data_IF_203844202792
#
_entry.id   IF_203844202792
#
_cell.length_a   1.000
_cell.length_b   1.000
_cell.length_c   1.000
_cell.angle_alpha   90.00
_cell.angle_beta   90.00
_cell.angle_gamma   90.00
#
_symmetry.space_group_name_H-M   'P 1'
#
loop_
_entity.id
_entity.type
_entity.pdbx_description
1 polymer ?
#
# COMPACT_ATOMS: atom_id res chain seq x y z
N UNK A 1 -59.62 -54.85 23.47
CA UNK A 1 -59.06 -54.12 24.48
C UNK A 1 -57.62 -54.68 24.29
N UNK A 2 -57.27 -55.80 24.24
CA UNK A 2 -55.27 -56.16 23.45
C UNK A 2 -54.74 -55.25 22.07
N UNK A 3 -56.30 -54.99 20.98
CA UNK A 3 -55.09 -54.00 19.90
C UNK A 3 -55.18 -53.29 20.12
N UNK A 4 -55.84 -52.13 21.36
CA UNK A 4 -55.49 -50.92 21.49
C UNK A 4 -54.45 -50.61 22.28
N UNK A 5 -53.73 -51.14 22.89
CA UNK A 5 -52.77 -51.77 24.20
C UNK A 5 -51.31 -51.50 23.11
N UNK A 6 -51.90 -52.52 22.26
CA UNK A 6 -49.92 -52.58 21.29
C UNK A 6 -50.12 -51.63 20.36
N UNK A 7 -51.49 -50.64 19.70
CA UNK A 7 -51.09 -49.55 18.96
C UNK A 7 -50.58 -48.26 19.79
N UNK A 8 -50.65 -47.97 21.35
CA UNK A 8 -50.36 -47.05 22.03
C UNK A 8 -49.18 -47.13 22.29
N UNK A 9 -48.48 -48.46 22.98
CA UNK A 9 -47.05 -49.28 23.11
C UNK A 9 -45.98 -48.19 21.64
N UNK A 10 -46.53 -48.78 20.31
CA UNK A 10 -46.05 -48.37 19.26
C UNK A 10 -45.84 -46.85 19.38
N UNK A 11 -47.16 -46.52 18.92
CA UNK A 11 -47.02 -44.68 19.49
C UNK A 11 -45.88 -44.23 19.90
N UNK A 12 -45.82 -44.54 21.44
CA UNK A 12 -44.97 -44.59 22.45
C UNK A 12 -43.13 -44.12 22.09
N UNK A 13 -42.87 -45.66 21.68
CA UNK A 13 -41.84 -45.67 21.26
C UNK A 13 -41.14 -45.07 19.94
N UNK A 14 -42.21 -44.21 18.74
CA UNK A 14 -41.37 -43.21 18.06
C UNK A 14 -41.14 -42.29 18.62
N UNK A 15 -41.60 -41.67 20.03
CA UNK A 15 -41.07 -40.38 21.21
C UNK A 15 -39.96 -40.11 21.56
N UNK A 16 -39.01 -41.56 21.62
CA UNK A 16 -37.83 -41.40 22.18
C UNK A 16 -36.71 -41.38 20.82
N UNK A 17 -36.90 -41.51 19.85
CA UNK A 17 -35.86 -41.04 18.67
C UNK A 17 -35.26 -39.75 18.35
N UNK A 18 -35.54 -38.26 18.95
CA UNK A 18 -34.70 -37.28 19.00
C UNK A 18 -33.62 -37.37 19.85
N UNK A 19 -32.85 -38.23 19.29
CA UNK A 19 -30.77 -37.61 20.40
C UNK A 19 -30.61 -36.55 19.62
N UNK A 20 -30.88 -35.08 20.62
CA UNK A 20 -30.40 -34.13 20.27
C UNK A 20 -29.13 -34.32 19.81
N UNK A 21 -28.56 -33.86 18.42
CA UNK A 21 -27.27 -33.94 18.05
C UNK A 21 -26.76 -33.33 18.64
N UNK A 22 -25.75 -33.59 19.29
CA UNK A 22 -24.28 -33.01 19.84
C UNK A 22 -24.23 -31.52 19.43
N UNK A 23 -24.41 -30.13 19.37
CA UNK A 23 -23.81 -29.14 19.00
C UNK A 23 -22.40 -29.29 18.88
N UNK A 24 -21.44 -29.86 17.57
CA UNK A 24 -20.15 -29.15 17.41
C UNK A 24 -19.26 -27.96 17.73
N UNK A 25 -19.13 -28.05 19.29
CA UNK A 25 -18.37 -26.75 19.97
C UNK A 25 -17.72 -26.22 18.88
N UNK A 26 -16.80 -25.19 18.97
CA UNK A 26 -15.45 -25.24 18.42
C UNK A 26 -14.63 -25.40 19.46
N UNK A 27 -13.51 -26.58 18.95
CA UNK A 27 -12.96 -26.92 20.24
C UNK A 27 -11.27 -26.88 19.77
N UNK A 28 -10.94 -26.05 19.12
CA UNK A 28 -9.42 -25.79 18.64
C UNK A 28 -9.07 -24.19 19.28
N UNK A 29 -7.96 -24.40 19.51
CA UNK A 29 -7.26 -23.34 20.32
C UNK A 29 -7.44 -21.97 19.23
N UNK A 30 -7.50 -20.89 19.89
CA UNK A 30 -7.46 -19.77 19.23
C UNK A 30 -5.83 -19.37 18.21
N UNK A 31 -6.26 -19.13 16.64
CA UNK A 31 -5.05 -19.13 15.87
C UNK A 31 -5.33 -17.24 15.63
N UNK A 32 -4.07 -16.60 15.42
CA UNK A 32 -3.99 -15.62 14.66
C UNK A 32 -3.13 -15.61 13.47
N UNK A 33 -3.54 -15.00 12.44
CA UNK A 33 -2.69 -14.92 11.14
C UNK A 33 -2.69 -13.81 10.22
N UNK A 34 -2.49 -13.96 9.35
CA UNK A 34 -2.15 -12.24 8.62
C UNK A 34 -3.10 -12.58 7.50
N UNK A 35 -4.06 -11.49 7.61
CA UNK A 35 -5.47 -12.18 6.36
C UNK A 35 -5.66 -10.47 5.31
N UNK A 36 -4.53 -10.64 4.24
CA UNK A 36 -4.81 -9.83 3.22
C UNK A 36 -5.37 -10.24 2.02
N UNK A 37 -6.13 -9.66 1.14
CA UNK A 37 -6.88 -10.29 -0.08
C UNK A 37 -6.45 -8.89 -1.12
N UNK A 38 -6.18 -9.44 -2.24
CA UNK A 38 -6.29 -8.65 -3.01
C UNK A 38 -7.60 -7.93 -3.79
N UNK A 39 -7.48 -7.41 -4.90
CA UNK A 39 -8.62 -6.72 -5.62
C UNK A 39 -9.76 -7.85 -6.06
N UNK A 40 -9.28 -9.09 -6.22
CA UNK A 40 -9.91 -9.97 -6.92
C UNK A 40 -9.87 -10.85 -5.64
N UNK A 41 -9.81 -10.60 -4.37
CA UNK A 41 -10.24 -11.73 -3.28
C UNK A 41 -9.45 -12.94 -3.19
N UNK A 42 -8.55 -13.09 -4.02
CA UNK A 42 -6.89 -14.16 -3.81
C UNK A 42 -6.35 -13.46 -2.61
N UNK A 43 -5.82 -14.67 -1.23
CA UNK A 43 -5.41 -14.01 -0.47
C UNK A 43 -3.90 -13.59 -1.15
N UNK A 44 -3.12 -12.90 -0.34
CA UNK A 44 -1.79 -12.41 -0.62
C UNK A 44 -1.09 -12.74 0.47
N UNK A 45 0.56 -12.64 0.64
CA UNK A 45 1.39 -12.74 1.49
C UNK A 45 2.12 -11.45 1.98
N UNK A 46 2.19 -10.63 0.90
CA UNK A 46 2.84 -9.54 0.48
C UNK A 46 1.84 -7.88 0.31
N UNK A 47 2.50 -6.84 0.90
CA UNK A 47 2.43 -5.63 0.49
C UNK A 47 4.21 -4.74 -0.04
N UNK A 48 3.29 -4.25 -1.29
CA UNK A 48 4.69 -3.59 -1.98
C UNK A 48 3.65 -2.43 -1.97
N UNK A 49 5.06 -1.18 -1.55
CA UNK A 49 5.04 -0.21 -1.29
C UNK A 49 5.79 0.91 -2.26
N UNK A 50 5.49 2.18 -2.77
CA UNK A 50 6.58 2.61 -3.41
C UNK A 50 6.20 4.11 -3.23
N UNK A 51 7.32 4.60 -2.21
CA UNK A 51 7.60 6.40 -1.85
C UNK A 51 7.91 7.05 -3.22
N UNK A 52 7.77 6.22 -4.38
CA UNK A 52 7.91 7.56 -5.59
C UNK A 52 6.72 8.09 -5.86
N UNK A 53 5.56 7.13 -5.44
CA UNK A 53 4.03 7.72 -5.68
C UNK A 53 4.08 8.83 -4.42
N UNK A 54 4.36 8.67 -3.56
CA UNK A 54 4.27 9.93 -2.23
C UNK A 54 5.76 10.41 -2.19
N UNK A 55 6.51 11.62 -3.29
CA UNK A 55 7.79 11.57 -3.05
C UNK A 55 7.83 12.65 -1.73
N UNK A 56 7.12 13.86 -1.35
CA UNK A 56 6.82 14.64 -0.29
C UNK A 56 7.05 13.79 1.20
N UNK A 57 7.14 12.67 0.98
CA UNK A 57 7.08 11.50 2.28
C UNK A 57 8.27 10.95 2.89
N UNK A 58 8.74 11.49 4.01
CA UNK A 58 10.03 11.47 4.15
C UNK A 58 9.59 9.88 5.47
N UNK A 59 8.64 9.23 5.60
CA UNK A 59 7.88 8.45 6.32
C UNK A 59 6.34 8.11 5.77
N UNK A 60 6.21 6.81 6.16
CA UNK A 60 4.92 6.48 6.18
C UNK A 60 4.17 5.35 6.74
N UNK A 61 3.09 5.09 6.80
CA UNK A 61 2.66 3.81 8.09
C UNK A 61 2.04 2.89 7.24
N UNK A 62 2.18 1.37 6.98
CA UNK A 62 1.95 0.54 6.90
C UNK A 62 1.09 -0.27 7.32
N UNK A 63 -0.64 -0.77 7.37
CA UNK A 63 -1.26 -1.35 8.05
C UNK A 63 -1.31 -3.19 7.85
N UNK A 64 -0.47 -3.90 8.28
CA UNK A 64 -0.75 -5.34 8.62
C UNK A 64 -1.90 -5.52 9.07
N UNK A 65 -2.93 -6.44 8.27
CA UNK A 65 -3.84 -6.67 8.60
C UNK A 65 -4.13 -8.52 9.29
N UNK A 66 -4.78 -8.55 10.58
CA UNK A 66 -4.14 -9.48 10.95
C UNK A 66 -5.90 -9.88 11.76
N UNK A 67 -6.03 -11.20 11.38
CA UNK A 67 -7.40 -11.79 11.90
C UNK A 67 -6.98 -13.16 12.92
N UNK A 68 -8.03 -13.22 13.94
CA UNK A 68 -8.08 -14.65 14.81
C UNK A 68 -9.42 -15.53 14.59
N UNK A 69 -8.85 -16.29 14.32
CA UNK A 69 -9.48 -17.86 14.15
C UNK A 69 -9.97 -18.32 15.40
N UNK A 70 -11.42 -18.33 15.35
CA UNK A 70 -11.86 -18.73 17.15
C UNK A 70 -13.11 -17.77 17.21
N UNK A 71 -12.94 -18.21 19.14
CA UNK A 71 -14.20 -17.72 20.00
C UNK A 71 -13.71 -15.70 19.93
N UNK A 72 -14.34 -15.11 19.75
CA UNK A 72 -14.02 -13.65 20.61
C UNK A 72 -13.69 -14.06 21.95
N UNK A 73 -13.15 -13.41 23.04
CA UNK A 73 -12.69 -13.27 24.00
C UNK A 73 -13.31 -11.89 24.89
N UNK A 74 -13.59 -12.15 25.77
CA UNK A 74 -14.32 -10.67 26.38
C UNK A 74 -13.23 -9.87 27.43
N UNK A 75 -12.05 -10.48 27.31
CA UNK A 75 -10.64 -10.04 27.87
C UNK A 75 -10.03 -9.44 27.10
N UNK A 76 -8.79 -8.64 26.92
CA UNK A 76 -7.71 -8.10 26.10
C UNK A 76 -6.99 -9.69 25.71
N UNK A 77 -6.77 -9.80 25.09
CA UNK A 77 -5.69 -10.89 24.48
C UNK A 77 -4.35 -10.15 24.13
N UNK A 78 -3.02 -10.48 23.99
CA UNK A 78 -1.62 -10.56 23.68
C UNK A 78 -1.11 -10.92 22.63
N UNK A 79 -0.21 -10.28 21.87
CA UNK A 79 0.26 -11.72 20.21
C UNK A 79 1.67 -10.66 19.94
N UNK A 80 2.39 -11.52 19.41
CA UNK A 80 3.95 -10.95 18.92
C UNK A 80 4.38 -11.13 17.69
N UNK A 81 4.63 -10.19 17.27
CA UNK A 81 5.40 -10.00 15.43
C UNK A 81 6.77 -9.92 15.83
N UNK A 82 7.29 -10.58 15.49
CA UNK A 82 9.07 -10.36 14.94
C UNK A 82 9.45 -10.38 13.44
N UNK A 83 10.58 -9.83 13.43
CA UNK A 83 11.14 -9.87 11.73
C UNK A 83 11.91 -10.66 12.12
N UNK A 84 12.02 -11.73 10.54
CA UNK A 84 12.71 -12.66 10.19
C UNK A 84 14.28 -11.96 9.80
N UNK A 85 15.18 -11.37 10.25
CA UNK A 85 16.16 -11.03 9.85
C UNK A 85 16.85 -11.58 8.90
N UNK A 86 17.33 -13.07 8.97
CA UNK A 86 18.18 -13.63 8.09
C UNK A 86 17.40 -13.90 6.50
N UNK A 87 16.04 -12.95 6.31
CA UNK A 87 15.82 -13.00 4.63
C UNK A 87 15.28 -11.90 4.83
N UNK A 88 15.15 -11.01 5.78
CA UNK A 88 15.12 -9.43 5.73
C UNK A 88 16.37 -8.63 5.16
N UNK A 89 15.87 -7.52 4.17
CA UNK A 89 17.01 -6.29 3.53
C UNK A 89 16.92 -4.97 4.44
N UNK A 90 15.56 -4.59 5.11
CA UNK A 90 15.41 -3.62 5.65
C UNK A 90 15.93 -3.67 7.02
N UNK A 91 16.89 -2.29 6.77
CA UNK A 91 17.58 -2.44 7.78
C UNK A 91 16.84 -1.54 9.24
N UNK A 92 16.53 -2.26 10.76
CA UNK A 92 15.72 -0.98 11.43
C UNK A 92 16.40 0.32 11.71
N UNK A 93 15.39 0.90 12.19
CA UNK A 93 15.98 2.25 12.37
C UNK A 93 16.46 3.34 11.30
N UNK A 94 16.82 2.88 9.77
CA UNK A 94 17.02 3.43 8.89
C UNK A 94 15.79 3.41 7.89
N UNK A 95 15.81 1.75 7.86
CA UNK A 95 14.11 1.80 6.87
C UNK A 95 13.00 1.36 7.54
N UNK A 96 12.67 1.51 8.70
CA UNK A 96 11.86 1.10 9.59
C UNK A 96 11.51 1.15 10.97
N UNK A 97 10.55 1.86 11.71
CA UNK A 97 10.71 1.60 13.16
C UNK A 97 10.68 0.37 13.53
N UNK A 98 11.21 0.20 14.30
CA UNK A 98 11.46 -1.14 15.10
C UNK A 98 9.98 -1.71 15.87
N UNK A 99 9.65 -2.43 15.77
CA UNK A 99 8.68 -3.42 16.36
C UNK A 99 8.08 -3.50 17.56
N UNK A 100 7.55 -2.92 18.29
CA UNK A 100 6.60 -3.20 19.73
C UNK A 100 7.10 -4.97 20.04
N UNK A 101 7.53 -5.57 20.87
CA UNK A 101 7.76 -6.61 22.05
C UNK A 101 6.84 -7.50 21.98
N UNK A 102 5.14 -6.99 22.04
CA UNK A 102 4.17 -7.20 22.61
C UNK A 102 2.77 -5.98 22.46
N UNK A 103 1.90 -6.72 20.95
CA UNK A 103 1.01 -6.19 21.14
C UNK A 103 0.19 -7.02 21.10
N UNK A 104 -1.22 -5.94 21.41
CA UNK A 104 -2.48 -6.06 22.20
C UNK A 104 -3.74 -6.33 20.99
N UNK A 105 -4.52 -7.65 21.60
CA UNK A 105 -6.17 -7.31 20.48
C UNK A 105 -7.01 -6.96 21.65
N UNK A 106 -7.63 -5.83 21.53
CA UNK A 106 -8.94 -5.48 22.75
C UNK A 106 -9.73 -6.58 22.68
N UNK A 107 -10.67 -6.77 23.73
CA UNK A 107 -11.80 -7.56 24.21
C UNK A 107 -12.48 -7.35 22.69
N UNK A 108 -13.55 -8.45 22.38
CA UNK A 108 -14.76 -8.72 21.72
C UNK A 108 -13.93 -8.50 20.11
N UNK A 109 -12.81 -8.17 19.72
CA UNK A 109 -12.38 -8.06 18.66
C UNK A 109 -11.71 -9.14 17.92
N UNK A 110 -11.77 -9.24 16.71
CA UNK A 110 -11.10 -10.63 15.93
C UNK A 110 -10.65 -9.97 14.89
N UNK A 111 -10.19 -8.91 14.79
CA UNK A 111 -9.69 -7.80 13.49
C UNK A 111 -8.66 -6.87 14.16
N UNK A 112 -7.48 -6.94 13.46
CA UNK A 112 -6.47 -5.76 13.65
C UNK A 112 -5.99 -5.32 12.98
N UNK A 113 -5.19 -4.17 12.98
CA UNK A 113 -4.31 -3.38 11.58
C UNK A 113 -2.87 -3.07 12.90
N UNK A 114 -2.21 -3.58 12.43
CA UNK A 114 -0.73 -3.20 13.54
C UNK A 114 0.09 -2.45 12.03
N UNK A 115 -0.08 -1.08 12.47
CA UNK A 115 1.32 -0.27 12.09
C UNK A 115 2.20 -0.43 12.14
N UNK A 116 3.27 -0.51 10.91
CA UNK A 116 4.52 0.04 10.48
C UNK A 116 5.03 0.74 10.47
N UNK A 117 5.41 1.73 10.74
CA UNK A 117 5.94 3.13 10.07
C UNK A 117 7.42 2.78 9.55
N UNK A 118 7.73 3.26 7.87
CA UNK A 118 8.87 2.86 7.15
C UNK A 118 9.26 4.06 6.87
N UNK A 119 10.50 4.12 6.34
CA UNK A 119 11.11 5.28 6.03
C UNK A 119 11.74 5.64 4.69
N UNK A 120 11.72 6.79 4.27
CA UNK A 120 12.59 6.88 2.96
C UNK A 120 13.80 7.60 3.46
N UNK A 121 14.63 7.86 4.38
CA UNK A 121 15.82 8.38 4.28
C UNK A 121 16.98 8.11 3.07
N UNK A 122 16.98 6.69 3.53
CA UNK A 122 17.93 6.00 2.41
C UNK A 122 17.99 6.65 0.97
N UNK A 123 18.80 7.22 0.78
CA UNK A 123 19.04 7.13 -1.07
C UNK A 123 18.96 5.96 -1.82
N UNK A 124 19.59 4.88 -1.18
CA UNK A 124 19.49 3.67 -1.88
C UNK A 124 18.11 3.11 -2.41
N UNK A 125 17.15 3.13 -2.02
CA UNK A 125 15.88 3.09 -2.02
C UNK A 125 15.00 3.72 -3.78
N UNK A 126 16.23 4.49 -3.82
CA UNK A 126 15.32 4.96 -5.23
C UNK A 126 16.02 3.55 -6.63
N UNK A 127 17.05 2.87 -6.02
CA UNK A 127 17.80 1.97 -7.12
C UNK A 127 17.32 0.84 -6.36
N UNK A 128 17.02 0.13 -5.36
CA UNK A 128 16.98 -0.94 -4.76
C UNK A 128 15.33 -1.09 -3.79
N UNK A 129 14.86 -2.39 -3.66
CA UNK A 129 13.60 -2.42 -3.27
C UNK A 129 14.54 -3.31 -1.44
N UNK A 130 13.93 -2.85 -0.46
CA UNK A 130 13.95 -3.25 0.47
C UNK A 130 13.19 -3.95 1.04
N UNK A 131 13.15 -5.10 2.18
CA UNK A 131 11.91 -6.23 2.21
C UNK A 131 12.08 -6.46 3.54
N UNK A 132 11.00 -6.10 4.70
CA UNK A 132 10.84 -7.07 5.94
C UNK A 132 9.81 -8.04 5.44
N UNK A 133 10.50 -9.28 6.72
CA UNK A 133 9.67 -10.66 6.73
C UNK A 133 9.23 -10.56 8.05
N UNK A 134 7.97 -10.66 8.25
CA UNK A 134 6.80 -10.48 9.18
C UNK A 134 6.88 -12.10 10.01
N UNK A 135 7.07 -12.61 11.00
CA UNK A 135 6.62 -13.80 11.81
C UNK A 135 5.61 -13.66 12.74
N UNK A 136 4.52 -14.10 12.74
CA UNK A 136 3.61 -14.30 14.29
C UNK A 136 4.66 -15.23 15.01
N UNK A 137 4.27 -15.16 16.45
CA UNK A 137 4.87 -15.75 17.52
C UNK A 137 3.83 -16.36 18.68
N UNK A 138 3.51 -17.65 18.84
CA UNK A 138 2.59 -18.13 19.55
C UNK A 138 2.90 -17.49 21.33
N UNK A 139 1.59 -16.99 21.77
CA UNK A 139 1.49 -16.44 23.08
C UNK A 139 0.44 -17.65 23.82
N UNK A 140 0.41 -17.09 25.40
CA UNK A 140 -0.65 -18.13 26.28
C UNK A 140 -1.84 -17.24 25.23
N UNK A 141 -1.97 -16.71 24.59
CA UNK A 141 -3.23 -16.07 24.42
C UNK A 141 -3.87 -16.56 23.02
N UNK A 142 -2.99 -16.54 22.30
CA UNK A 142 -3.07 -16.63 20.74
C UNK A 142 -2.05 -17.62 20.29
N UNK A 143 -2.31 -18.80 19.57
CA UNK A 143 -1.62 -19.70 18.73
C UNK A 143 -1.42 -18.76 17.21
N UNK A 144 0.21 -19.00 16.80
CA UNK A 144 0.41 -19.06 14.86
C UNK A 144 0.47 -20.71 14.83
N UNK A 145 -0.65 -21.42 14.43
CA UNK A 145 -0.13 -22.44 13.85
C UNK A 145 -0.42 -22.77 12.14
N UNK A 146 -1.34 -21.83 11.88
CA UNK A 146 -1.43 -21.46 10.36
C UNK A 146 0.29 -21.53 9.33
N UNK A 147 0.70 -22.34 9.80
CA UNK A 147 2.52 -22.03 8.71
C UNK A 147 2.14 -21.28 7.68
N UNK A 148 1.41 -21.22 6.82
CA UNK A 148 0.96 -20.58 5.21
C UNK A 148 0.49 -18.70 5.78
N UNK A 149 0.11 -19.25 6.95
CA UNK A 149 -0.06 -17.50 7.38
C UNK A 149 0.03 -16.89 8.23
N UNK A 150 1.36 -17.35 8.75
CA UNK A 150 2.07 -16.88 10.42
C UNK A 150 3.26 -16.38 9.81
N UNK A 151 3.35 -15.98 8.42
CA UNK A 151 4.15 -14.84 7.74
C UNK A 151 3.92 -13.84 6.99
N UNK A 152 4.43 -12.49 6.92
CA UNK A 152 4.23 -11.65 6.20
C UNK A 152 5.17 -11.19 5.37
N UNK A 153 5.25 -10.49 3.98
CA UNK A 153 6.33 -9.54 3.51
C UNK A 153 5.48 -8.27 3.28
N UNK A 154 6.75 -6.98 3.71
CA UNK A 154 6.64 -5.83 3.13
C UNK A 154 7.76 -5.62 1.98
N UNK A 155 7.66 -5.38 1.32
CA UNK A 155 7.85 -4.91 0.45
C UNK A 155 8.40 -3.41 -0.19
N UNK A 156 9.20 -2.28 -0.15
CA UNK A 156 8.92 -1.23 -0.14
C UNK A 156 10.66 -0.48 -0.74
N UNK A 157 10.25 0.58 -1.70
CA UNK A 157 11.82 1.42 -2.63
C UNK A 157 11.13 2.69 -2.76
N UNK A 158 11.79 3.87 -3.00
CA UNK A 158 11.32 4.69 -3.69
C UNK A 158 11.58 4.80 -5.37
N UNK A 159 11.40 3.49 -6.06
CA UNK A 159 11.58 3.46 -7.33
C UNK A 159 10.51 3.73 -8.18
N UNK A 160 10.28 3.98 -8.77
CA UNK A 160 9.17 4.34 -10.07
C UNK A 160 9.86 4.01 -11.05
N UNK A 161 8.83 2.74 -11.69
CA UNK A 161 8.60 1.84 -13.09
C UNK A 161 8.24 2.58 -13.65
N UNK A 162 8.57 2.40 -14.98
CA UNK A 162 7.28 2.74 -16.03
C UNK A 162 6.61 1.90 -16.05
N UNK A 163 4.70 2.56 -16.04
CA UNK A 163 3.51 2.18 -15.54
C UNK A 163 3.61 1.40 -17.55
N UNK A 164 2.75 0.95 -17.22
CA UNK A 164 1.96 -0.58 -18.77
C UNK A 164 1.24 1.10 -19.56
N UNK A 165 0.50 2.05 -18.45
CA UNK A 165 -0.80 3.02 -19.14
C UNK A 165 0.18 4.18 -19.69
N UNK A 166 1.70 4.20 -19.42
CA UNK A 166 2.32 5.29 -20.47
C UNK A 166 2.43 5.10 -21.68
N UNK A 167 2.42 3.96 -21.94
CA UNK A 167 2.92 3.39 -23.93
C UNK A 167 1.62 3.57 -24.48
N UNK A 168 0.58 3.45 -23.98
CA UNK A 168 -1.04 3.55 -24.00
C UNK A 168 -1.65 5.15 -24.30
N UNK A 169 -0.68 5.70 -23.26
CA UNK A 169 -1.29 7.54 -23.49
C UNK A 169 0.29 7.84 -24.38
N UNK A 170 1.29 7.30 -25.15
CA UNK A 170 2.44 8.31 -25.08
C UNK A 170 2.37 9.33 -26.45
N UNK A 171 1.17 9.43 -27.14
CA UNK A 171 0.78 10.26 -27.61
C UNK A 171 0.42 11.51 -27.20
N UNK A 172 -0.10 11.49 -25.78
CA UNK A 172 -0.37 12.57 -24.46
C UNK A 172 1.00 13.49 -23.76
N UNK A 173 1.41 12.18 -23.48
CA UNK A 173 2.50 12.18 -22.62
C UNK A 173 4.19 12.34 -22.84
N UNK A 174 4.21 12.40 -24.30
CA UNK A 174 5.81 11.94 -25.13
C UNK A 174 6.60 10.50 -24.65
N UNK A 175 7.71 10.35 -24.81
CA UNK A 175 8.68 9.37 -24.21
C UNK A 175 8.61 9.65 -22.72
N UNK A 176 8.99 8.27 -22.32
CA UNK A 176 9.18 8.03 -20.66
C UNK A 176 10.12 8.47 -19.92
N UNK A 177 9.98 9.19 -19.08
CA UNK A 177 11.67 9.51 -18.42
C UNK A 177 11.18 9.37 -16.78
N UNK A 178 11.96 8.85 -15.85
CA UNK A 178 11.51 8.98 -14.50
C UNK A 178 10.75 10.27 -14.04
N UNK A 179 11.63 11.16 -14.53
CA UNK A 179 11.69 12.75 -13.64
C UNK A 179 10.20 13.17 -14.04
N UNK A 180 9.95 12.79 -15.60
CA UNK A 180 8.47 13.22 -16.34
C UNK A 180 8.06 12.28 -15.17
N UNK A 181 7.53 11.43 -14.79
CA UNK A 181 6.44 10.74 -14.30
C UNK A 181 6.70 11.11 -13.29
N UNK A 182 7.55 11.29 -12.08
CA UNK A 182 7.85 11.93 -11.15
C UNK A 182 6.98 13.46 -10.91
N UNK A 183 6.74 14.07 -12.21
CA UNK A 183 6.28 15.59 -12.49
C UNK A 183 4.67 15.43 -12.51
N UNK A 184 4.70 14.24 -13.51
CA UNK A 184 3.52 14.17 -13.87
C UNK A 184 2.30 13.83 -12.16
N UNK A 185 3.20 12.53 -11.63
CA UNK A 185 2.48 12.41 -9.96
C UNK A 185 1.46 13.30 -9.48
N UNK A 186 2.96 14.69 -8.93
CA UNK A 186 2.89 16.05 -8.55
C UNK A 186 2.08 16.74 -9.20
N UNK A 187 1.87 16.97 -10.35
CA UNK A 187 1.47 18.13 -10.67
C UNK A 187 -0.26 17.60 -12.13
N UNK A 188 -0.37 16.11 -11.97
CA UNK A 188 -1.45 16.35 -12.92
C UNK A 188 -2.88 15.95 -12.30
N UNK A 189 -2.51 15.70 -10.58
CA UNK A 189 -4.05 15.19 -9.86
C UNK A 189 -4.05 14.29 -9.78
N UNK A 190 -3.42 12.81 -10.87
CA UNK A 190 -3.56 11.25 -10.17
C UNK A 190 -2.13 11.10 -10.82
N UNK A 191 -2.03 9.84 -9.71
CA UNK A 191 -0.97 8.81 -10.18
C UNK A 191 -0.71 8.00 -10.79
N UNK A 192 -1.81 7.96 -11.86
CA UNK A 192 -2.15 6.49 -12.73
C UNK A 192 -3.62 6.89 -13.59
N UNK A 193 -3.29 6.60 -14.94
CA UNK A 193 -4.32 6.17 -15.84
C UNK A 193 -4.28 4.81 -16.12
N UNK A 194 -5.96 4.93 -17.03
CA UNK A 194 -6.58 3.82 -17.26
C UNK A 194 -5.35 2.65 -18.36
N UNK A 195 -4.96 1.78 -17.94
CA UNK A 195 -4.16 1.22 -18.79
C UNK A 195 -4.66 0.70 -20.13
N UNK A 196 -6.20 1.00 -20.56
CA UNK A 196 -6.67 0.65 -22.07
C UNK A 196 -7.48 2.08 -22.24
N UNK A 197 -8.03 2.28 -23.16
CA UNK A 197 -9.04 2.76 -24.06
C UNK A 197 -10.30 2.06 -23.98
N UNK A 198 -11.38 2.02 -22.52
CA UNK A 198 -12.12 1.12 -22.71
C UNK A 198 -13.31 1.31 -22.93
N UNK A 199 -14.01 2.83 -22.38
CA UNK A 199 -14.66 3.17 -22.34
C UNK A 199 -14.72 4.55 -23.28
N UNK A 200 -16.36 5.35 -23.28
CA UNK A 200 -16.24 6.69 -24.07
C UNK A 200 -15.80 7.94 -23.02
N UNK A 201 -15.71 7.12 -21.86
CA UNK A 201 -15.70 8.68 -20.49
C UNK A 201 -13.70 8.66 -20.69
N UNK A 202 -13.29 7.47 -20.35
CA UNK A 202 -11.55 7.06 -20.34
C UNK A 202 -10.66 8.34 -21.24
N UNK A 203 -10.83 8.54 -22.22
CA UNK A 203 -10.16 9.73 -23.29
C UNK A 203 -10.24 11.08 -22.51
N UNK A 204 -11.49 11.70 -22.61
CA UNK A 204 -11.88 12.47 -22.15
C UNK A 204 -11.35 12.83 -20.12
N UNK A 205 -11.04 11.70 -19.26
CA UNK A 205 -10.60 11.63 -18.56
C UNK A 205 -8.94 11.85 -18.63
N UNK A 206 -8.79 10.90 -18.79
CA UNK A 206 -6.84 11.05 -19.49
C UNK A 206 -6.41 12.97 -20.09
N UNK A 207 -7.91 13.09 -20.79
CA UNK A 207 -7.10 14.60 -21.73
C UNK A 207 -7.28 15.66 -20.55
N UNK A 208 -7.91 15.43 -19.67
CA UNK A 208 -7.79 16.22 -18.13
C UNK A 208 -6.29 16.23 -17.44
N UNK A 209 -6.06 15.24 -17.29
CA UNK A 209 -4.78 14.86 -16.13
C UNK A 209 -3.29 15.27 -17.30
N UNK A 210 -3.73 15.19 -18.60
CA UNK A 210 -2.59 14.99 -19.25
C UNK A 210 -2.17 16.55 -19.54
N UNK A 211 -3.51 17.10 -19.49
CA UNK A 211 -3.53 18.78 -19.97
C UNK A 211 -2.91 19.49 -19.06
N UNK A 212 -3.56 18.85 -17.42
CA UNK A 212 -3.02 19.70 -16.77
C UNK A 212 -1.31 19.64 -16.03
N UNK A 213 -0.86 18.35 -16.55
CA UNK A 213 0.48 17.72 -16.58
C UNK A 213 1.24 18.94 -17.89
N UNK A 214 0.82 19.06 -19.04
CA UNK A 214 1.44 20.00 -20.08
C UNK A 214 1.13 21.43 -19.77
N UNK A 215 0.56 22.07 -18.98
CA UNK A 215 -0.09 23.32 -18.49
C UNK A 215 1.13 23.34 -17.39
N UNK A 216 1.42 22.62 -16.69
CA UNK A 216 2.63 22.36 -15.71
C UNK A 216 3.99 22.96 -16.41
N UNK A 217 4.16 21.91 -17.37
CA UNK A 217 5.44 21.99 -17.61
C UNK A 217 5.58 22.93 -19.12
N UNK A 218 4.65 23.91 -19.00
CA UNK A 218 4.59 25.15 -20.12
C UNK A 218 4.78 26.20 -19.11
N UNK A 219 4.14 26.23 -17.94
CA UNK A 219 4.73 27.05 -17.09
C UNK A 219 4.69 27.00 -15.50
N UNK A 220 5.93 26.45 -15.40
CA UNK A 220 6.12 25.59 -13.62
C UNK A 220 6.33 26.65 -12.59
N UNK A 221 6.79 28.06 -13.15
CA UNK A 221 6.71 29.27 -12.02
C UNK A 221 5.17 29.27 -12.00
N UNK A 222 4.54 30.14 -12.96
CA UNK A 222 3.42 30.19 -12.88
C UNK A 222 2.47 29.20 -11.45
N UNK A 223 2.50 27.96 -12.23
CA UNK A 223 1.72 26.94 -11.67
C UNK A 223 2.18 26.94 -9.99
N UNK A 224 3.07 26.94 -9.80
CA UNK A 224 3.65 27.33 -8.21
C UNK A 224 3.03 28.43 -7.56
N UNK A 225 2.79 29.41 -8.11
CA UNK A 225 2.06 31.00 -8.01
C UNK A 225 0.41 30.72 -8.10
N UNK A 226 0.19 30.06 -9.17
CA UNK A 226 -1.52 29.63 -8.87
C UNK A 226 -1.78 28.16 -7.79
N UNK A 227 -1.01 27.62 -7.41
CA UNK A 227 -1.21 26.27 -6.27
C UNK A 227 -0.04 26.14 -5.22
N UNK A 228 -0.37 27.45 -4.35
CA UNK A 228 0.40 27.24 -3.10
C UNK A 228 -0.11 26.29 -2.33
N UNK A 229 -1.04 25.78 -2.36
CA UNK A 229 -1.29 24.64 -1.59
C UNK A 229 -0.96 23.18 -1.62
N UNK A 230 -0.53 23.50 -2.65
CA UNK A 230 0.62 21.99 -3.44
C UNK A 230 1.81 22.26 -2.71
N UNK A 231 2.47 22.90 -2.23
CA UNK A 231 3.61 23.08 -0.88
C UNK A 231 5.16 22.90 -2.24
N UNK A 232 4.60 23.36 -3.51
CA UNK A 232 6.44 23.49 -4.39
C UNK A 232 6.40 25.15 -4.18
N UNK A 233 7.81 24.81 -4.39
CA UNK A 233 8.83 26.51 -4.55
C UNK A 233 9.52 26.29 -5.82
N UNK A 234 10.12 27.39 -6.53
CA UNK A 234 11.00 27.25 -7.19
C UNK A 234 12.32 28.35 -6.34
N UNK A 235 13.32 28.27 -7.03
CA UNK A 235 14.68 29.23 -6.54
C UNK A 235 16.23 29.01 -7.67
N UNK A 236 16.40 30.03 -7.51
CA UNK A 236 17.66 30.18 -8.75
C UNK A 236 18.96 28.78 -8.25
N UNK A 237 19.09 28.46 -9.24
CA UNK A 237 20.30 27.01 -9.33
C UNK A 237 21.18 28.16 -10.04
N UNK A 238 21.62 28.83 -10.45
CA UNK A 238 22.83 29.63 -10.97
C UNK A 238 22.61 29.48 -12.56
N UNK A 239 23.36 29.97 -13.44
CA UNK A 239 23.37 30.16 -14.77
C UNK A 239 22.24 30.27 -15.73
N UNK A 240 21.24 30.69 -14.97
CA UNK A 240 19.67 30.94 -15.39
C UNK A 240 18.86 29.52 -15.73
N UNK A 241 19.50 28.86 -14.50
CA UNK A 241 18.46 27.67 -14.24
C UNK A 241 17.79 28.01 -12.95
N UNK A 242 16.60 27.28 -12.69
CA UNK A 242 16.01 27.07 -11.82
C UNK A 242 15.47 25.74 -11.06
N UNK A 243 15.72 25.53 -10.02
CA UNK A 243 15.53 23.82 -9.02
C UNK A 243 13.68 23.72 -8.76
N UNK A 244 13.08 23.17 -8.93
CA UNK A 244 11.47 23.15 -8.75
C UNK A 244 12.23 22.05 -7.38
N UNK A 245 10.78 22.44 -6.64
CA UNK A 245 10.69 21.05 -5.71
C UNK A 245 9.96 21.41 -4.14
N UNK A 246 9.73 20.55 -3.34
CA UNK A 246 8.79 20.52 -2.59
C UNK A 246 9.08 21.06 -1.57
N UNK A 247 8.69 22.02 -0.19
CA UNK A 247 9.05 22.69 0.61
C UNK A 247 9.32 21.28 1.88
N UNK A 248 8.60 21.09 1.85
CA UNK A 248 8.52 19.89 3.48
C UNK A 248 9.80 18.62 2.68
N UNK A 249 10.29 18.44 1.59
CA UNK A 249 10.94 17.65 0.93
C UNK A 249 12.19 18.21 0.09
N UNK A 250 12.91 19.30 0.75
CA UNK A 250 14.08 20.16 -0.11
C UNK A 250 14.87 19.24 -0.67
N UNK A 251 15.39 18.27 0.12
CA UNK A 251 16.57 17.52 -0.87
C UNK A 251 16.00 16.94 -1.98
N UNK A 252 14.84 16.67 -2.48
CA UNK A 252 14.68 16.23 -3.95
C UNK A 252 14.58 17.46 -4.68
N UNK A 253 15.34 18.21 -5.98
CA UNK A 253 14.77 18.94 -6.66
C UNK A 253 15.37 18.02 -8.03
N UNK A 254 14.10 19.24 -8.81
CA UNK A 254 14.09 18.80 -10.07
C UNK A 254 15.03 20.25 -10.87
N UNK A 255 15.60 20.06 -11.38
CA UNK A 255 16.73 21.11 -12.40
C UNK A 255 15.60 21.79 -14.11
N UNK A 256 15.38 23.12 -13.56
CA UNK A 256 14.87 23.78 -14.95
C UNK A 256 15.67 24.46 -15.49
N UNK A 257 16.40 24.24 -17.17
CA UNK A 257 17.05 25.11 -17.72
C UNK A 257 16.77 26.10 -19.00
N UNK A 258 17.21 27.33 -18.57
CA UNK A 258 16.33 28.38 -19.70
C UNK A 258 17.05 27.56 -21.14
N UNK A 259 16.08 27.60 -22.38
CA UNK A 259 16.74 27.04 -23.55
C UNK A 259 16.73 29.13 -24.20
N UNK A 260 17.85 29.10 -24.85
CA UNK A 260 17.72 30.45 -25.42
C UNK A 260 17.36 30.54 -26.81
N UNK A 261 16.69 29.23 -26.94
CA UNK A 261 15.94 29.54 -29.00
C UNK A 261 14.91 29.95 -28.93
N UNK A 262 13.84 29.58 -27.64
CA UNK A 262 12.33 30.06 -27.56
C UNK A 262 12.19 30.98 -25.90
N UNK A 263 13.27 31.28 -25.30
CA UNK A 263 13.16 31.69 -24.02
C UNK A 263 12.63 30.96 -23.25
N UNK A 264 12.48 29.65 -23.08
CA UNK A 264 11.60 29.12 -22.03
C UNK A 264 12.13 28.08 -20.95
N UNK A 265 11.63 27.87 -19.95
CA UNK A 265 12.47 26.54 -19.04
C UNK A 265 11.70 25.19 -19.86
N UNK A 266 13.05 24.66 -19.43
CA UNK A 266 12.33 23.10 -19.30
C UNK A 266 13.09 22.28 -18.38
N UNK A 267 11.95 21.35 -17.81
CA UNK A 267 13.14 20.36 -16.92
C UNK A 267 13.86 19.31 -17.40
N UNK A 268 14.72 18.91 -16.99
CA UNK A 268 15.70 17.90 -17.25
C UNK A 268 15.51 16.36 -17.16
N UNK A 269 15.72 15.76 -17.72
CA UNK A 269 15.54 13.99 -17.10
C UNK A 269 16.82 13.25 -16.73
N UNK A 270 16.98 12.26 -16.16
CA UNK A 270 17.91 11.44 -15.78
C UNK A 270 19.04 11.32 -16.74
N UNK A 271 19.27 11.49 -17.73
CA UNK A 271 19.32 10.96 -18.78
C UNK A 271 20.04 12.30 -19.11
N UNK A 272 19.87 13.48 -19.17
CA UNK A 272 19.87 15.07 -19.32
C UNK A 272 19.05 15.68 -20.44
N UNK A 273 18.06 14.87 -20.53
CA UNK A 273 17.39 15.45 -21.83
C UNK A 273 16.01 16.41 -21.57
N UNK A 274 15.77 17.15 -22.31
CA UNK A 274 14.41 18.06 -22.46
C UNK A 274 13.39 17.43 -22.23
N UNK A 275 12.38 17.63 -21.07
CA UNK A 275 11.40 17.09 -20.93
C UNK A 275 10.24 18.12 -21.63
N UNK A 276 9.51 17.81 -22.50
CA UNK A 276 8.59 18.46 -23.56
C UNK A 276 7.04 17.64 -23.42
#
# INVERSE_FOLDING_TARGET
MKRLITFGLLYMAVLSSCKKATELQYASDDNIYFDLTDRNGARVDSIVYSFALFPELASDTVLLPLRVSGIRAEAERTFRIRVVDSVSTAVPKLHYKPLEDVYKLPAGQGIIKVPVIIYNTDTNLANKMVRIKFQLESTADLHAEFKKLDTFRLLFSNRLEKPVWWDTWSGELGPYSRVKHELFIRTSGTTELPATNSDATTTPKVLYYTRRFRSFLNDPVGWVQDNPQEGYTVEPAGAGAYYFYSVTNPGKKYLMALNAADNRYYFTDENGNRIV
#
